data_IF_336234652988
#
_entry.id   IF_336234652988
#
_cell.length_a   1.000
_cell.length_b   1.000
_cell.length_c   1.000
_cell.angle_alpha   90.00
_cell.angle_beta   90.00
_cell.angle_gamma   90.00
#
_symmetry.space_group_name_H-M   'P 1'
#
loop_
_entity.id
_entity.type
_entity.pdbx_description
1 polymer ?
#
# COMPACT_ATOMS: atom_id res chain seq x y z
N UNK A 1 -8.28 -20.52 -72.27
CA UNK A 1 -9.44 -20.05 -71.68
C UNK A 1 -8.72 -19.66 -70.16
N UNK A 2 -9.06 -18.73 -69.77
CA UNK A 2 -8.75 -18.51 -67.96
C UNK A 2 -9.57 -18.33 -67.29
N UNK A 3 -9.77 -19.01 -66.44
CA UNK A 3 -10.56 -19.23 -64.64
C UNK A 3 -10.13 -18.24 -64.06
N UNK A 4 -10.20 -17.32 -63.88
CA UNK A 4 -9.71 -16.70 -62.86
C UNK A 4 -11.04 -16.65 -61.58
N UNK A 5 -10.54 -17.15 -60.47
CA UNK A 5 -10.93 -17.06 -58.86
C UNK A 5 -10.83 -15.35 -58.54
N UNK A 6 -12.37 -14.61 -58.03
CA UNK A 6 -12.33 -13.51 -57.22
C UNK A 6 -12.09 -14.16 -55.85
N UNK A 7 -11.67 -13.07 -55.29
CA UNK A 7 -11.61 -12.64 -53.32
C UNK A 7 -12.93 -11.78 -53.34
N UNK A 8 -13.67 -12.04 -52.71
CA UNK A 8 -14.53 -10.95 -52.14
C UNK A 8 -13.60 -10.58 -50.30
N UNK A 9 -13.93 -9.20 -50.29
CA UNK A 9 -13.01 -8.56 -49.26
C UNK A 9 -14.21 -8.45 -47.95
N UNK A 10 -13.79 -8.20 -46.90
CA UNK A 10 -14.46 -8.15 -45.70
C UNK A 10 -14.45 -6.90 -45.71
N UNK A 11 -15.63 -5.92 -45.35
CA UNK A 11 -15.93 -5.20 -44.89
C UNK A 11 -15.06 -4.35 -43.68
N UNK A 12 -14.35 -3.43 -43.10
CA UNK A 12 -14.20 -3.23 -41.80
C UNK A 12 -14.88 -1.76 -41.42
N UNK A 13 -15.59 -1.38 -40.52
CA UNK A 13 -16.24 -0.28 -40.09
C UNK A 13 -15.09 0.04 -39.00
N UNK A 14 -14.92 1.48 -39.59
CA UNK A 14 -13.69 2.46 -38.70
C UNK A 14 -15.36 2.84 -37.80
N UNK A 15 -14.54 2.94 -36.27
CA UNK A 15 -15.32 4.07 -35.56
C UNK A 15 -14.31 4.58 -35.25
N UNK A 16 -14.43 6.01 -35.15
CA UNK A 16 -13.97 7.45 -35.47
C UNK A 16 -13.73 8.15 -34.10
N UNK A 17 -12.29 8.52 -33.49
CA UNK A 17 -11.98 9.67 -32.62
C UNK A 17 -12.67 10.99 -32.73
N UNK A 18 -13.54 11.09 -31.70
CA UNK A 18 -14.01 12.74 -31.34
C UNK A 18 -13.32 12.89 -30.27
N UNK A 19 -11.98 13.61 -30.38
CA UNK A 19 -11.30 14.35 -29.55
C UNK A 19 -12.16 15.82 -28.69
N UNK A 20 -11.48 16.10 -27.84
CA UNK A 20 -11.16 17.56 -27.03
C UNK A 20 -9.45 17.21 -26.34
N UNK A 21 -8.96 18.24 -27.38
CA UNK A 21 -7.63 18.21 -26.83
C UNK A 21 -7.36 20.36 -26.81
N UNK A 22 -7.14 20.63 -25.75
CA UNK A 22 -6.51 22.24 -25.85
C UNK A 22 -5.89 21.78 -24.20
N UNK A 23 -4.32 22.07 -24.31
CA UNK A 23 -3.18 22.52 -25.15
C UNK A 23 -1.98 22.88 -24.42
N UNK A 24 -0.95 22.11 -25.17
CA UNK A 24 0.19 22.55 -24.59
C UNK A 24 1.16 21.62 -25.85
N UNK A 25 1.74 22.85 -26.62
CA UNK A 25 2.77 22.53 -28.10
C UNK A 25 4.17 22.23 -27.26
N UNK A 26 4.68 21.06 -27.83
CA UNK A 26 5.98 20.75 -27.91
C UNK A 26 7.10 21.68 -28.21
N UNK A 27 8.29 21.67 -28.22
CA UNK A 27 9.42 21.42 -29.47
C UNK A 27 10.78 21.29 -28.61
N UNK A 28 12.11 20.25 -29.32
CA UNK A 28 11.94 20.23 -30.85
C UNK A 28 12.70 18.70 -30.30
N UNK A 29 12.64 17.80 -31.75
CA UNK A 29 13.73 17.21 -32.67
C UNK A 29 14.31 15.80 -31.83
N UNK A 30 13.91 14.91 -32.43
CA UNK A 30 14.68 13.68 -33.12
C UNK A 30 15.60 13.76 -33.83
N UNK A 31 16.90 13.43 -33.55
CA UNK A 31 18.18 12.67 -34.67
C UNK A 31 18.09 11.27 -34.57
N UNK A 32 18.43 10.21 -35.40
CA UNK A 32 18.84 9.11 -35.12
C UNK A 32 19.85 8.72 -35.92
N UNK A 33 20.73 8.18 -35.44
CA UNK A 33 21.87 7.06 -35.64
C UNK A 33 22.90 6.80 -34.67
N UNK A 34 23.70 5.60 -34.42
CA UNK A 34 23.64 4.32 -35.35
C UNK A 34 24.03 3.47 -34.29
N UNK A 35 24.06 2.08 -34.81
CA UNK A 35 24.17 0.84 -34.05
C UNK A 35 25.92 0.79 -33.47
N UNK A 36 26.68 0.84 -32.20
CA UNK A 36 27.54 -0.44 -32.39
C UNK A 36 27.50 -0.85 -30.92
N UNK A 37 27.74 -2.27 -31.24
CA UNK A 37 28.12 -3.77 -30.77
C UNK A 37 29.66 -3.56 -30.35
N UNK A 38 29.62 -3.56 -28.69
CA UNK A 38 31.58 -3.89 -28.23
C UNK A 38 31.55 -4.57 -26.77
N UNK A 39 31.43 -5.86 -26.69
CA UNK A 39 32.34 -6.92 -25.59
C UNK A 39 32.11 -6.39 -24.39
N UNK A 40 31.48 -7.54 -23.78
CA UNK A 40 31.75 -7.71 -22.45
C UNK A 40 33.24 -7.65 -21.50
N UNK A 41 34.06 -7.39 -21.10
CA UNK A 41 35.18 -7.62 -20.61
C UNK A 41 35.08 -7.61 -18.73
N UNK A 42 34.96 -8.58 -18.33
CA UNK A 42 35.16 -8.63 -16.74
C UNK A 42 36.29 -8.41 -16.32
N UNK A 43 37.07 -7.37 -15.40
CA UNK A 43 37.68 -7.22 -14.53
C UNK A 43 37.35 -7.01 -12.93
N UNK A 44 38.03 -7.64 -11.97
CA UNK A 44 37.78 -7.95 -11.11
C UNK A 44 38.99 -6.97 -9.78
N UNK A 45 38.48 -6.43 -8.63
CA UNK A 45 39.51 -6.27 -7.58
C UNK A 45 39.08 -4.49 -7.49
N UNK A 46 40.04 -3.70 -6.18
CA UNK A 46 39.04 -4.34 -4.72
C UNK A 46 38.80 -2.95 -4.30
N UNK A 47 38.70 -3.14 -2.83
CA UNK A 47 38.55 -1.95 -1.83
C UNK A 47 38.83 -0.71 -1.64
N UNK A 48 38.23 -0.18 -1.85
CA UNK A 48 38.83 1.27 -1.31
C UNK A 48 37.64 2.30 -0.54
N UNK A 49 38.50 2.76 0.32
CA UNK A 49 37.93 3.43 1.64
C UNK A 49 37.34 4.79 1.46
N UNK A 50 36.06 5.56 1.55
CA UNK A 50 35.29 6.84 1.04
C UNK A 50 36.01 7.73 2.78
N UNK A 51 36.46 8.86 2.50
CA UNK A 51 36.83 9.99 3.82
C UNK A 51 35.59 10.22 4.21
N UNK A 52 35.94 10.71 5.37
CA UNK A 52 34.68 11.23 6.86
C UNK A 52 34.04 12.37 5.72
N UNK A 53 32.92 12.92 6.16
CA UNK A 53 32.23 14.06 6.43
C UNK A 53 31.42 14.26 7.40
N UNK A 54 31.64 15.65 8.07
CA UNK A 54 31.87 16.20 8.97
C UNK A 54 30.19 16.52 9.71
N UNK A 55 29.84 15.65 10.32
CA UNK A 55 28.58 16.75 11.14
C UNK A 55 28.69 17.99 12.10
N UNK A 56 28.27 19.27 11.69
CA UNK A 56 27.69 20.41 12.74
C UNK A 56 26.93 20.42 13.80
N UNK A 57 27.70 20.35 14.79
CA UNK A 57 26.79 20.30 16.12
C UNK A 57 26.22 21.19 16.44
N UNK A 58 24.92 21.45 16.33
CA UNK A 58 23.23 22.49 16.55
C UNK A 58 23.72 22.72 18.15
N UNK A 59 23.74 23.89 18.63
CA UNK A 59 22.92 24.45 20.06
C UNK A 59 21.90 24.48 19.55
N UNK A 60 21.20 24.43 20.80
CA UNK A 60 19.84 24.15 21.58
C UNK A 60 19.41 25.87 21.52
N UNK A 61 18.39 26.33 20.82
CA UNK A 61 17.86 27.47 21.02
C UNK A 61 16.57 27.74 22.78
N UNK A 62 16.29 28.78 23.58
CA UNK A 62 15.57 28.47 24.44
C UNK A 62 14.17 28.59 24.36
N UNK A 63 13.73 28.08 25.39
CA UNK A 63 12.36 27.62 25.50
C UNK A 63 11.46 29.07 25.49
N UNK A 64 10.59 29.12 24.53
CA UNK A 64 9.41 30.46 25.12
C UNK A 64 8.25 29.65 24.83
N UNK A 65 7.06 30.49 25.86
CA UNK A 65 5.96 30.00 26.05
C UNK A 65 4.84 29.57 25.41
N UNK A 66 3.73 28.82 25.19
CA UNK A 66 2.77 28.32 24.78
C UNK A 66 1.70 29.71 24.40
N UNK A 67 1.01 29.93 22.99
CA UNK A 67 -0.05 30.84 22.87
C UNK A 67 -0.64 30.24 21.31
N UNK A 68 -1.70 29.71 21.69
CA UNK A 68 -3.17 29.62 20.86
C UNK A 68 -2.93 29.31 19.51
N UNK A 69 -1.82 29.66 18.30
CA UNK A 69 -1.61 29.30 16.82
C UNK A 69 -1.44 28.21 16.85
N UNK A 70 -0.49 27.82 17.26
CA UNK A 70 -0.05 25.98 17.50
C UNK A 70 -0.92 24.95 17.33
N UNK A 71 -2.15 25.05 17.05
CA UNK A 71 -3.04 24.17 17.21
C UNK A 71 -3.62 24.30 15.89
N UNK A 72 -4.20 25.41 15.28
CA UNK A 72 -4.14 25.81 13.88
C UNK A 72 -3.77 24.81 12.77
N UNK A 73 -2.00 25.23 12.74
CA UNK A 73 -0.68 24.85 12.07
C UNK A 73 -0.77 23.25 12.27
N UNK A 74 -1.23 22.64 13.60
CA UNK A 74 -0.89 21.26 13.91
C UNK A 74 -2.00 20.49 13.07
N UNK A 75 -2.78 21.13 12.81
CA UNK A 75 -4.31 20.52 11.87
C UNK A 75 -4.31 20.55 10.66
N UNK A 76 -3.69 22.01 10.35
CA UNK A 76 -3.27 22.05 8.00
C UNK A 76 -2.79 21.22 7.96
N UNK A 77 -2.00 20.25 8.97
CA UNK A 77 -0.79 19.18 8.25
C UNK A 77 -1.73 18.19 8.25
N UNK A 78 -2.61 17.66 8.52
CA UNK A 78 -4.20 16.80 8.78
C UNK A 78 -4.75 16.17 7.93
N UNK A 79 -4.30 17.00 6.48
CA UNK A 79 -5.85 16.99 5.40
C UNK A 79 -5.06 16.13 4.38
N UNK A 80 -5.47 15.16 3.80
CA UNK A 80 -4.56 14.53 2.72
C UNK A 80 -4.12 15.32 1.70
N UNK A 81 -5.82 15.93 0.93
CA UNK A 81 -5.73 16.70 -0.45
C UNK A 81 -4.71 18.16 -0.09
N UNK A 82 -5.00 18.44 0.80
CA UNK A 82 -4.15 20.25 1.14
C UNK A 82 -2.86 19.86 1.44
N UNK A 83 -2.29 18.25 1.93
CA UNK A 83 -0.79 18.06 2.16
C UNK A 83 0.52 18.49 0.91
N UNK A 84 -0.15 19.65 -0.19
CA UNK A 84 0.95 20.01 -0.99
C UNK A 84 1.01 21.48 -1.14
N UNK A 85 0.51 21.56 -0.12
CA UNK A 85 0.39 23.66 -0.84
C UNK A 85 1.88 24.22 0.05
N UNK A 86 2.06 25.65 -0.84
CA UNK A 86 3.29 26.79 -0.49
C UNK A 86 4.86 26.66 0.24
N UNK A 87 5.60 27.66 0.07
CA UNK A 87 6.39 28.88 -0.78
C UNK A 87 8.15 27.90 -0.96
N UNK A 88 8.49 28.18 -1.73
CA UNK A 88 10.04 27.84 -2.30
C UNK A 88 10.68 28.89 -1.33
N UNK A 89 11.25 28.21 -0.59
CA UNK A 89 12.98 29.38 -0.55
C UNK A 89 13.92 28.72 -1.37
N UNK A 90 14.78 29.75 -1.61
CA UNK A 90 15.63 29.24 -3.07
C UNK A 90 16.88 29.81 -2.11
N UNK A 91 18.14 29.04 -2.44
CA UNK A 91 19.60 28.83 -2.32
C UNK A 91 20.37 27.51 -1.97
N UNK A 92 21.20 27.04 -2.29
CA UNK A 92 22.43 27.85 -3.75
C UNK A 92 23.14 25.99 -3.93
N UNK A 93 23.50 25.98 -5.00
CA UNK A 93 24.18 24.66 -5.36
C UNK A 93 25.19 24.43 -5.06
N UNK A 94 26.05 23.43 -4.35
CA UNK A 94 27.22 23.18 -4.02
C UNK A 94 28.40 22.22 -4.80
N UNK A 95 29.31 22.42 -5.21
CA UNK A 95 30.05 21.64 -6.04
C UNK A 95 30.19 20.20 -6.90
N UNK A 96 30.42 20.25 -7.95
CA UNK A 96 30.85 18.64 -8.63
C UNK A 96 32.09 17.90 -7.82
N UNK A 97 31.87 17.02 -7.77
CA UNK A 97 32.15 15.90 -7.83
C UNK A 97 31.91 14.37 -7.71
N UNK A 98 30.39 14.31 -7.99
CA UNK A 98 29.49 13.07 -7.97
C UNK A 98 28.60 13.26 -8.41
N UNK A 99 28.02 12.28 -9.22
CA UNK A 99 27.18 12.40 -9.92
C UNK A 99 26.03 12.61 -9.60
N UNK A 100 25.43 13.65 -10.25
CA UNK A 100 24.18 14.26 -9.56
C UNK A 100 23.30 12.75 -9.13
N UNK A 101 22.70 12.20 -8.16
CA UNK A 101 21.87 11.48 -8.00
C UNK A 101 20.23 12.42 -7.51
N UNK A 102 19.51 11.29 -8.28
CA UNK A 102 18.07 11.47 -8.04
C UNK A 102 17.85 11.73 -6.97
N UNK A 103 17.86 13.16 -6.15
CA UNK A 103 16.99 13.08 -5.28
C UNK A 103 15.53 13.36 -4.78
N UNK A 104 14.88 13.02 -3.73
CA UNK A 104 13.53 12.75 -3.48
C UNK A 104 13.34 13.54 -2.55
N UNK A 105 12.52 14.89 -3.03
CA UNK A 105 11.60 15.27 -1.98
C UNK A 105 10.49 14.95 -1.02
N UNK A 106 10.80 15.23 0.26
CA UNK A 106 9.91 14.83 1.00
C UNK A 106 8.06 14.80 0.68
N UNK A 107 7.84 16.15 -0.17
CA UNK A 107 6.67 16.09 -0.92
C UNK A 107 6.02 15.06 -2.24
N UNK A 108 7.30 14.09 -1.79
CA UNK A 108 6.73 13.36 -2.95
C UNK A 108 6.12 12.34 -2.76
N UNK A 109 6.28 11.77 -1.34
CA UNK A 109 5.55 10.87 -0.19
C UNK A 109 3.97 10.73 -0.85
N UNK A 110 3.61 12.23 -0.35
CA UNK A 110 2.49 12.36 -0.57
C UNK A 110 1.51 12.51 -1.77
N UNK A 111 2.55 13.22 -2.71
CA UNK A 111 2.01 13.12 -4.37
C UNK A 111 1.78 11.25 -4.50
N UNK A 112 2.64 10.69 -4.88
CA UNK A 112 3.16 8.86 -4.67
C UNK A 112 1.83 8.31 -3.86
N UNK A 113 1.17 9.34 -2.78
CA UNK A 113 0.21 8.61 -2.11
C UNK A 113 -1.27 8.20 -2.99
N UNK A 114 -1.25 9.32 -3.49
CA UNK A 114 -2.22 10.01 -4.42
C UNK A 114 -3.49 8.40 -5.68
N UNK A 115 -2.18 7.87 -5.48
CA UNK A 115 -2.33 6.64 -6.38
C UNK A 115 -3.67 5.51 -5.68
N UNK A 116 -3.69 5.89 -4.97
CA UNK A 116 -5.01 4.90 -3.74
C UNK A 116 -6.08 5.84 -3.74
N UNK A 117 -7.51 5.84 -4.53
CA UNK A 117 -8.78 6.46 -4.72
C UNK A 117 -9.25 6.13 -3.22
N UNK A 118 -9.01 5.54 -2.10
CA UNK A 118 -9.45 5.36 -1.32
C UNK A 118 -8.32 4.71 -0.26
N UNK A 119 -9.04 4.60 0.97
CA UNK A 119 -7.71 3.87 2.55
C UNK A 119 -8.29 2.68 2.26
N UNK A 120 -9.36 1.91 1.91
CA UNK A 120 -9.27 0.36 1.92
C UNK A 120 -8.29 -0.09 0.89
N UNK A 121 -8.09 0.18 -0.19
CA UNK A 121 -7.09 0.14 -1.16
C UNK A 121 -5.92 0.16 -1.06
N UNK A 122 -5.51 0.75 0.32
CA UNK A 122 -3.54 1.30 1.02
C UNK A 122 -4.14 -0.02 2.12
N UNK A 123 -5.00 -0.35 2.80
CA UNK A 123 -5.16 -1.52 3.67
C UNK A 123 -5.02 -2.54 3.03
N UNK A 124 -5.38 -2.89 1.74
CA UNK A 124 -5.68 -3.82 1.14
C UNK A 124 -3.87 -4.37 0.66
N UNK A 125 -3.01 -3.07 0.39
CA UNK A 125 -2.29 -3.26 -0.29
C UNK A 125 -0.84 -3.94 0.99
N UNK A 126 -1.55 -3.15 2.06
CA UNK A 126 -0.21 -3.96 3.52
C UNK A 126 -1.02 -5.00 3.86
N UNK A 127 -2.40 -5.79 3.75
CA UNK A 127 -2.02 -7.00 3.67
C UNK A 127 -1.82 -7.70 2.54
N UNK A 128 -1.83 -7.61 1.59
CA UNK A 128 -1.05 -8.11 0.60
C UNK A 128 0.47 -9.06 0.50
N UNK A 129 0.99 -7.69 1.16
CA UNK A 129 2.55 -7.82 2.43
C UNK A 129 2.56 -9.12 2.59
N UNK A 130 1.18 -9.10 3.68
CA UNK A 130 1.31 -10.24 4.90
C UNK A 130 0.84 -11.97 4.10
N UNK A 131 0.35 -11.38 3.25
CA UNK A 131 -0.46 -12.90 2.62
C UNK A 131 0.39 -13.56 1.62
N UNK A 132 1.74 -12.44 1.02
CA UNK A 132 2.57 -12.89 0.29
C UNK A 132 3.70 -13.98 1.45
N UNK A 133 3.75 -13.43 2.64
CA UNK A 133 4.84 -13.90 3.43
C UNK A 133 3.85 -15.19 4.61
N UNK A 134 2.88 -15.78 3.57
CA UNK A 134 2.23 -17.52 4.08
C UNK A 134 3.66 -18.13 3.68
N UNK A 135 4.20 -18.16 2.53
CA UNK A 135 5.56 -19.05 2.46
C UNK A 135 6.42 -18.68 2.98
N UNK A 136 6.46 -17.87 3.87
CA UNK A 136 7.55 -17.69 5.52
C UNK A 136 6.87 -17.77 6.66
N UNK A 137 5.62 -18.50 6.58
CA UNK A 137 5.72 -18.99 7.64
C UNK A 137 4.24 -18.16 8.51
N UNK A 138 3.79 -17.35 7.95
CA UNK A 138 2.84 -16.17 8.33
C UNK A 138 1.36 -16.90 8.58
N UNK A 139 0.60 -17.37 9.28
CA UNK A 139 -0.77 -17.69 9.62
C UNK A 139 -1.75 -16.79 10.26
N UNK A 140 -1.19 -15.57 10.40
CA UNK A 140 -2.07 -14.00 10.19
C UNK A 140 -1.69 -12.98 9.67
N UNK A 141 -2.94 -11.76 9.09
CA UNK A 141 -2.35 -10.65 9.59
C UNK A 141 -3.83 -10.29 10.43
N UNK A 142 -3.14 -9.05 11.36
CA UNK A 142 -4.51 -8.28 12.48
C UNK A 142 -4.29 -6.97 11.72
N UNK A 143 -5.27 -6.26 11.49
CA UNK A 143 -5.58 -4.98 11.43
C UNK A 143 -6.79 -4.54 12.59
N UNK A 144 -5.88 -3.37 13.23
CA UNK A 144 -6.62 -2.80 14.16
C UNK A 144 -6.03 -1.68 14.78
N UNK A 145 -7.08 -1.03 15.73
CA UNK A 145 -7.28 0.24 16.10
C UNK A 145 -6.44 -0.08 17.58
N UNK A 146 -5.59 1.04 17.56
CA UNK A 146 -4.61 1.33 18.80
C UNK A 146 -4.94 2.58 19.22
N UNK A 147 -4.39 3.49 20.29
CA UNK A 147 -4.61 4.61 20.92
C UNK A 147 -3.08 5.47 20.63
N UNK A 148 -2.44 6.23 20.37
CA UNK A 148 -0.96 6.66 20.24
C UNK A 148 -0.97 7.44 21.66
N UNK A 149 -0.20 7.04 22.48
CA UNK A 149 0.65 7.20 23.85
C UNK A 149 0.40 8.74 24.20
N UNK A 150 1.42 9.50 23.14
CA UNK A 150 1.47 11.06 23.40
C UNK A 150 -0.04 11.80 23.12
N UNK A 151 -0.78 11.70 22.38
CA UNK A 151 -2.03 12.80 22.33
C UNK A 151 -3.26 11.74 22.49
N UNK A 152 -3.41 10.57 22.34
CA UNK A 152 -4.97 9.49 22.55
C UNK A 152 -5.55 9.61 21.42
N UNK A 153 -4.38 9.60 20.31
CA UNK A 153 -5.64 9.72 18.79
C UNK A 153 -5.47 8.60 18.23
N UNK A 154 -6.37 8.38 17.22
CA UNK A 154 -6.61 6.66 16.76
C UNK A 154 -5.03 6.48 16.03
N UNK A 155 -4.48 5.53 15.51
CA UNK A 155 -3.96 4.82 15.05
C UNK A 155 -3.85 3.89 14.55
N UNK A 156 -3.56 3.38 13.48
CA UNK A 156 -3.47 1.75 12.78
C UNK A 156 -2.72 0.79 12.58
N UNK A 157 -3.37 -0.30 13.69
CA UNK A 157 -2.40 -1.29 13.35
C UNK A 157 -2.10 -2.33 12.30
N UNK A 158 -0.90 -2.65 11.69
CA UNK A 158 -1.11 -3.78 11.56
C UNK A 158 -0.13 -4.75 11.66
N UNK A 159 -0.17 -6.15 11.79
CA UNK A 159 0.57 -7.21 12.56
C UNK A 159 0.58 -8.09 12.05
N UNK A 160 1.49 -8.80 11.52
CA UNK A 160 1.41 -10.67 10.73
C UNK A 160 2.95 -11.49 11.53
N UNK A 161 2.32 -12.33 11.35
CA UNK A 161 3.27 -13.55 12.11
C UNK A 161 4.39 -14.48 10.58
N UNK A 162 4.68 -13.37 10.09
CA UNK A 162 5.60 -13.39 8.57
C UNK A 162 7.00 -13.78 8.93
N UNK A 163 7.95 -14.00 8.05
CA UNK A 163 9.15 -13.72 8.05
C UNK A 163 9.98 -13.04 8.47
N UNK A 164 9.13 -11.55 8.24
CA UNK A 164 10.14 -10.30 9.15
C UNK A 164 11.07 -9.93 8.05
N UNK A 165 11.47 -8.64 8.41
CA UNK A 165 12.83 -8.48 7.58
C UNK A 165 14.03 -8.15 8.58
N UNK A 166 15.22 -8.60 8.09
CA UNK A 166 16.40 -8.20 8.88
C UNK A 166 16.83 -6.96 7.96
N UNK A 167 17.88 -6.12 8.91
CA UNK A 167 18.12 -4.78 8.91
C UNK A 167 18.44 -4.22 7.59
N UNK A 168 18.87 -5.53 6.50
CA UNK A 168 18.74 -5.20 4.97
C UNK A 168 17.37 -4.64 4.60
N UNK A 169 16.63 -6.04 4.59
CA UNK A 169 15.25 -5.93 4.06
C UNK A 169 14.39 -4.62 4.54
N UNK A 170 14.77 -4.52 5.50
CA UNK A 170 13.60 -3.54 6.23
C UNK A 170 14.73 -1.56 5.48
N UNK A 171 15.40 -1.77 5.34
CA UNK A 171 16.30 -0.46 4.41
C UNK A 171 15.38 -0.36 3.34
N UNK A 172 15.81 -1.64 2.52
CA UNK A 172 14.79 -1.64 0.85
C UNK A 172 13.32 -1.33 0.72
N UNK A 173 13.00 -1.54 1.99
CA UNK A 173 11.46 -1.57 2.45
C UNK A 173 11.13 -0.33 2.36
N UNK A 174 11.94 0.53 3.04
CA UNK A 174 11.58 1.67 3.18
C UNK A 174 12.77 3.19 2.08
N UNK A 175 13.37 2.03 1.40
CA UNK A 175 14.12 3.22 0.14
C UNK A 175 12.84 2.74 -1.35
N UNK A 176 12.92 4.14 -1.55
CA UNK A 176 11.96 3.73 -3.06
C UNK A 176 12.65 2.84 -4.25
N UNK A 177 11.30 2.32 -4.85
CA UNK A 177 11.38 1.97 -6.26
C UNK A 177 12.42 0.17 -5.72
N UNK A 178 12.48 -0.05 -4.67
CA UNK A 178 13.15 -1.41 -4.38
C UNK A 178 12.39 -2.91 -4.17
N UNK A 179 12.35 -4.17 -4.90
CA UNK A 179 11.44 -4.75 -5.01
C UNK A 179 12.48 -5.98 -5.48
N UNK A 180 12.57 -7.14 -4.26
CA UNK A 180 13.89 -8.15 -5.00
C UNK A 180 12.40 -9.53 -5.07
N UNK A 181 11.04 -8.88 -5.20
CA UNK A 181 9.60 -9.36 -5.27
C UNK A 181 9.84 -10.54 -6.95
N UNK A 182 10.74 -11.42 -7.29
CA UNK A 182 10.58 -11.76 -8.90
C UNK A 182 10.04 -12.92 -8.66
N UNK A 183 9.04 -13.66 -7.59
CA UNK A 183 8.08 -14.90 -8.26
C UNK A 183 6.92 -14.20 -8.61
N UNK A 184 6.32 -14.85 -9.67
CA UNK A 184 5.35 -14.65 -10.55
C UNK A 184 4.09 -15.22 -9.68
N UNK A 185 3.96 -15.57 -8.17
CA UNK A 185 2.87 -15.57 -7.85
C UNK A 185 3.03 -14.57 -6.66
N UNK A 186 4.07 -13.75 -6.57
CA UNK A 186 3.64 -12.75 -5.26
C UNK A 186 2.83 -11.32 -5.96
N UNK A 187 2.01 -10.81 -4.64
CA UNK A 187 1.08 -9.68 -5.02
C UNK A 187 1.70 -8.48 -5.32
N UNK A 188 2.60 -8.35 -4.71
CA UNK A 188 4.18 -6.75 -4.48
C UNK A 188 5.21 -7.24 -5.23
N UNK A 189 5.14 -6.28 -6.16
CA UNK A 189 6.09 -6.37 -7.35
C UNK A 189 6.17 -5.23 -7.74
N UNK A 190 5.79 -3.75 -7.31
CA UNK A 190 6.64 -2.46 -7.96
C UNK A 190 7.53 -1.87 -6.87
N UNK A 191 7.79 -2.34 -5.38
CA UNK A 191 8.27 -1.82 -4.24
C UNK A 191 8.09 -0.65 -4.08
N UNK A 192 6.85 -0.14 -3.56
CA UNK A 192 6.62 1.08 -3.43
C UNK A 192 4.92 0.81 -2.99
N UNK A 193 4.46 -0.09 -2.86
CA UNK A 193 2.96 -0.60 -2.41
C UNK A 193 2.99 -0.10 -0.70
N UNK A 194 4.20 -0.50 -0.49
CA UNK A 194 4.11 0.14 1.67
C UNK A 194 4.02 1.33 1.59
N UNK A 195 4.85 2.09 0.92
CA UNK A 195 5.18 3.66 1.04
C UNK A 195 3.78 4.85 0.94
N UNK A 196 3.38 4.35 -0.74
CA UNK A 196 2.16 4.88 -1.12
C UNK A 196 0.99 4.20 0.03
N UNK A 197 0.96 3.09 0.99
CA UNK A 197 -0.46 2.95 1.19
C UNK A 197 -0.20 3.65 2.96
N UNK A 198 1.18 3.53 3.40
CA UNK A 198 1.16 4.17 4.95
C UNK A 198 0.95 5.65 4.78
N UNK A 199 1.22 6.65 3.70
CA UNK A 199 1.54 7.93 3.54
C UNK A 199 -0.01 7.74 3.07
N UNK A 200 -1.05 7.18 2.47
CA UNK A 200 -2.65 7.24 2.06
C UNK A 200 -3.15 7.24 3.50
N UNK A 201 -2.60 6.18 4.57
CA UNK A 201 -3.86 6.35 5.49
C UNK A 201 -3.51 6.92 6.86
N UNK A 202 -1.78 7.71 6.83
CA UNK A 202 -1.85 8.86 7.61
C UNK A 202 -0.29 9.19 7.38
N UNK A 203 0.23 10.39 8.03
CA UNK A 203 1.54 11.39 7.60
C UNK A 203 2.10 10.95 8.42
N UNK A 204 2.39 9.65 9.20
CA UNK A 204 3.30 9.07 9.96
C UNK A 204 3.18 7.41 10.66
N UNK A 205 4.79 6.75 9.66
CA UNK A 205 4.38 4.98 10.29
C UNK A 205 5.65 4.88 10.78
N UNK A 206 5.72 3.64 11.67
CA UNK A 206 6.71 2.95 12.20
C UNK A 206 6.33 1.82 12.36
N UNK A 207 7.91 0.91 12.44
CA UNK A 207 7.39 -0.43 11.20
C UNK A 207 8.57 -0.79 12.61
N UNK A 208 7.87 -1.86 13.29
CA UNK A 208 9.25 -3.08 14.03
C UNK A 208 8.69 -4.35 12.91
N UNK A 209 9.96 -4.85 13.04
CA UNK A 209 10.14 -6.04 12.34
C UNK A 209 11.28 -7.18 13.30
N UNK A 210 10.57 -8.41 13.43
CA UNK A 210 11.76 -9.28 13.92
C UNK A 210 12.04 -10.52 12.79
N UNK A 211 13.36 -10.47 12.76
CA UNK A 211 13.56 -11.21 11.51
C UNK A 211 14.30 -12.82 12.49
N UNK A 212 14.39 -14.08 11.89
CA UNK A 212 15.59 -15.13 11.83
C UNK A 212 16.09 -15.37 10.61
N UNK A 213 16.99 -15.17 10.72
CA UNK A 213 17.92 -16.02 9.48
C UNK A 213 18.95 -16.82 9.85
N UNK A 214 18.74 -18.20 9.72
CA UNK A 214 19.67 -19.14 10.63
C UNK A 214 19.41 -18.85 12.32
N UNK A 215 21.46 -18.75 12.83
CA UNK A 215 21.52 -18.55 14.06
C UNK A 215 21.17 -17.00 14.46
N UNK A 216 21.03 -16.18 13.10
CA UNK A 216 21.29 -14.55 13.67
C UNK A 216 19.73 -14.53 14.03
N UNK A 217 19.03 -13.79 15.06
CA UNK A 217 17.83 -12.99 15.28
C UNK A 217 17.97 -11.90 15.63
N UNK A 218 17.16 -10.54 14.78
CA UNK A 218 17.25 -9.32 14.37
C UNK A 218 16.20 -8.65 14.69
N UNK A 219 16.21 -7.42 15.39
CA UNK A 219 14.80 -6.37 15.17
C UNK A 219 15.33 -5.22 14.91
N UNK A 220 14.79 -4.68 14.33
CA UNK A 220 14.62 -3.39 13.38
C UNK A 220 13.68 -2.36 14.17
N UNK A 221 13.91 -0.83 13.99
CA UNK A 221 12.84 -0.28 13.45
C UNK A 221 13.27 0.57 12.39
N UNK A 222 12.07 1.36 11.99
CA UNK A 222 12.07 2.42 11.42
C UNK A 222 11.01 3.46 10.67
N UNK A 223 11.13 4.62 10.91
CA UNK A 223 10.21 5.54 11.24
C UNK A 223 9.73 6.32 9.80
N UNK A 224 9.30 6.03 8.88
CA UNK A 224 8.94 7.25 8.05
C UNK A 224 7.36 8.25 8.43
N UNK A 225 8.06 9.40 8.84
CA UNK A 225 7.62 10.38 9.04
C UNK A 225 7.39 11.74 8.09
N UNK A 226 6.48 11.84 7.64
CA UNK A 226 6.45 12.74 6.77
C UNK A 226 6.36 14.12 7.79
N UNK A 227 5.76 14.15 8.88
CA UNK A 227 5.15 15.16 10.05
C UNK A 227 7.42 15.80 10.27
N UNK A 228 8.06 14.73 10.75
CA UNK A 228 9.54 14.79 11.40
C UNK A 228 10.10 15.41 10.39
N UNK A 229 9.82 15.38 8.53
CA UNK A 229 10.41 15.84 7.28
C UNK A 229 10.24 17.34 7.03
N UNK A 230 8.72 17.62 7.26
CA UNK A 230 8.20 18.60 7.31
C UNK A 230 8.43 19.62 8.56
N UNK A 231 8.03 19.10 9.47
CA UNK A 231 9.06 20.78 10.77
C UNK A 231 9.87 21.02 10.53
N UNK A 232 10.65 19.80 10.37
CA UNK A 232 12.42 20.35 10.63
C UNK A 232 13.23 20.88 8.72
N UNK A 233 12.05 21.11 8.16
CA UNK A 233 12.45 21.77 6.39
C UNK A 233 13.28 20.52 5.33
N UNK A 234 13.13 19.38 5.91
CA UNK A 234 13.79 18.90 5.37
C UNK A 234 13.87 18.74 3.50
N UNK A 235 15.33 18.61 3.06
CA UNK A 235 15.20 18.88 1.46
C UNK A 235 14.62 16.99 0.36
N UNK A 236 15.15 16.39 1.45
CA UNK A 236 15.16 14.82 1.04
C UNK A 236 14.84 14.27 1.78
N UNK A 237 13.95 12.93 1.95
CA UNK A 237 13.76 11.82 2.76
C UNK A 237 14.62 11.44 3.12
N UNK A 238 14.33 11.46 4.78
CA UNK A 238 14.98 10.79 5.76
C UNK A 238 14.31 9.86 6.82
N UNK A 239 14.94 8.38 7.01
CA UNK A 239 14.03 7.81 7.53
C UNK A 239 15.01 6.91 8.48
N UNK A 240 14.80 7.64 9.53
CA UNK A 240 15.62 7.22 11.41
C UNK A 240 15.45 5.67 11.07
N UNK A 241 16.05 5.09 11.36
CA UNK A 241 16.24 3.24 11.79
C UNK A 241 17.71 2.94 12.86
N UNK A 242 16.99 2.51 13.92
CA UNK A 242 18.07 1.42 14.12
C UNK A 242 17.64 -0.51 14.27
N UNK A 243 18.81 -0.78 14.69
CA UNK A 243 18.49 -2.64 14.07
C UNK A 243 19.58 -2.99 15.53
N UNK A 244 18.78 -4.14 15.85
CA UNK A 244 18.88 -4.61 17.40
C UNK A 244 20.07 -6.31 17.15
N UNK A 245 21.11 -6.52 17.52
CA UNK A 245 21.32 -8.28 17.32
C UNK A 245 20.92 -9.07 18.46
N UNK A 246 19.87 -9.65 18.16
CA UNK A 246 19.39 -10.81 19.51
C UNK A 246 21.09 -11.91 20.17
N UNK A 247 21.38 -11.72 21.07
CA UNK A 247 22.40 -12.55 21.28
C UNK A 247 22.59 -13.01 22.74
N UNK A 248 22.60 -13.68 23.20
CA UNK A 248 22.23 -14.56 24.14
C UNK A 248 21.06 -13.82 25.54
N UNK A 249 20.01 -13.70 25.12
CA UNK A 249 19.02 -12.78 25.75
C UNK A 249 19.21 -11.31 25.99
N UNK A 250 20.15 -10.89 25.07
CA UNK A 250 20.56 -9.44 25.43
C UNK A 250 20.14 -9.16 23.40
N UNK A 251 19.74 -7.11 23.82
CA UNK A 251 18.98 -6.77 22.50
C UNK A 251 20.65 -5.71 22.23
N UNK A 252 21.58 -6.28 21.40
CA UNK A 252 22.70 -5.58 21.02
C UNK A 252 22.37 -4.36 20.15
N UNK A 253 22.71 -2.89 20.19
CA UNK A 253 22.90 -2.38 18.82
C UNK A 253 23.55 -2.66 17.65
N UNK A 254 23.37 -2.68 16.92
CA UNK A 254 24.06 -2.92 15.16
C UNK A 254 24.33 -1.50 14.95
N UNK A 255 25.96 -1.18 15.20
CA UNK A 255 26.65 0.22 14.87
C UNK A 255 26.88 -0.10 13.47
N UNK A 256 26.62 0.71 12.04
CA UNK A 256 27.12 0.65 11.35
C UNK A 256 27.96 1.70 11.12
N UNK A 257 28.08 2.93 11.36
CA UNK A 257 28.44 4.74 11.63
C UNK A 257 29.24 4.49 12.26
N UNK A 258 28.52 5.01 13.71
CA UNK A 258 29.00 5.85 14.60
C UNK A 258 27.81 5.67 15.96
N UNK A 259 28.44 5.46 17.31
CA UNK A 259 27.48 5.37 18.18
C UNK A 259 26.51 6.39 18.07
N UNK A 260 27.18 8.08 17.84
CA UNK A 260 26.32 8.49 18.22
C UNK A 260 25.17 8.99 16.73
N UNK A 261 25.09 8.43 15.06
CA UNK A 261 24.62 8.49 14.75
C UNK A 261 23.21 7.04 14.87
N UNK A 262 24.19 6.25 15.31
CA UNK A 262 22.80 5.57 16.09
C UNK A 262 21.78 6.11 17.47
N UNK A 263 22.51 6.40 17.75
CA UNK A 263 21.96 7.56 19.13
C UNK A 263 21.16 8.46 18.86
N UNK A 264 21.40 8.99 17.96
CA UNK A 264 20.49 10.09 16.86
C UNK A 264 20.01 9.47 16.36
N UNK A 265 19.63 8.85 15.35
CA UNK A 265 18.62 7.69 15.14
C UNK A 265 17.50 7.84 16.14
N UNK A 266 18.17 6.94 17.16
CA UNK A 266 17.04 6.45 18.00
C UNK A 266 16.43 7.04 18.81
N UNK A 267 16.76 9.27 19.19
CA UNK A 267 16.40 9.68 19.45
C UNK A 267 15.13 10.43 18.88
N UNK A 268 15.65 10.55 17.35
CA UNK A 268 14.95 10.87 16.14
C UNK A 268 13.37 10.01 16.44
N UNK A 269 13.66 8.64 16.61
CA UNK A 269 12.42 7.84 16.73
C UNK A 269 11.86 8.31 17.80
N UNK A 270 12.41 8.06 18.97
CA UNK A 270 11.57 8.39 20.41
C UNK A 270 11.02 10.19 20.44
N UNK A 271 11.36 11.15 19.63
CA UNK A 271 11.09 12.10 19.68
C UNK A 271 9.82 12.17 19.00
N UNK A 272 9.74 11.66 17.70
CA UNK A 272 8.60 11.25 16.47
C UNK A 272 7.51 10.58 16.47
N UNK A 273 8.06 9.45 16.82
CA UNK A 273 7.29 8.26 16.59
C UNK A 273 6.34 8.39 18.38
N UNK A 274 4.79 7.51 18.19
CA UNK A 274 4.31 7.60 19.43
C UNK A 274 4.50 7.10 20.70
N UNK A 275 6.00 6.49 20.93
CA UNK A 275 6.39 6.20 21.88
C UNK A 275 8.24 6.75 22.04
N UNK A 276 8.07 7.25 23.50
CA UNK A 276 8.55 8.45 23.86
C UNK A 276 10.15 7.81 24.68
N UNK A 277 9.79 6.69 25.18
CA UNK A 277 10.82 6.16 25.98
C UNK A 277 11.62 4.59 25.34
N UNK A 278 13.19 4.73 25.64
CA UNK A 278 12.90 3.27 24.99
C UNK A 278 12.63 1.67 25.40
N UNK A 279 12.11 1.75 26.66
CA UNK A 279 11.32 0.69 27.02
C UNK A 279 9.89 1.11 26.34
N UNK A 280 8.90 1.74 25.95
CA UNK A 280 8.00 1.51 25.33
C UNK A 280 8.34 1.02 23.75
N UNK A 281 9.67 1.61 23.07
CA UNK A 281 9.55 1.22 22.03
C UNK A 281 9.88 -0.01 22.23
N UNK A 282 11.07 -0.28 22.84
CA UNK A 282 11.19 -2.18 22.94
C UNK A 282 10.19 -3.15 23.50
N UNK A 283 9.43 -2.65 24.30
CA UNK A 283 8.17 -3.37 24.54
C UNK A 283 7.27 -3.59 23.22
N UNK A 284 7.37 -2.71 21.65
CA UNK A 284 6.51 -2.80 21.02
C UNK A 284 7.11 -4.36 20.30
N UNK A 285 8.47 -5.13 20.64
CA UNK A 285 8.34 -5.92 20.14
C UNK A 285 8.07 -7.73 20.25
N UNK A 286 7.33 -6.98 22.04
CA UNK A 286 7.09 -8.53 23.07
C UNK A 286 6.21 -9.53 22.08
N UNK A 287 5.25 -8.88 21.73
CA UNK A 287 3.96 -9.41 20.78
C UNK A 287 4.19 -10.57 19.91
N UNK A 288 5.21 -9.41 19.13
CA UNK A 288 5.58 -9.93 17.96
C UNK A 288 6.49 -10.97 17.65
N UNK A 289 7.38 -11.72 18.51
CA UNK A 289 7.66 -12.79 18.51
C UNK A 289 8.89 -12.97 18.16
N UNK A 290 9.51 -14.25 17.51
CA UNK A 290 11.03 -14.85 16.93
C UNK A 290 10.72 -14.36 15.55
N UNK A 291 9.87 -14.30 14.53
CA UNK A 291 9.67 -13.65 13.39
C UNK A 291 8.18 -12.52 13.44
N UNK A 292 8.41 -11.52 12.60
CA UNK A 292 7.57 -11.03 12.20
C UNK A 292 7.24 -9.90 11.80
N UNK A 293 6.22 -8.97 11.41
CA UNK A 293 6.23 -7.17 11.06
C UNK A 293 4.93 -6.88 11.67
N UNK A 294 5.51 -5.72 12.36
CA UNK A 294 4.13 -4.46 13.15
C UNK A 294 4.45 -3.24 12.30
N UNK A 295 3.50 -2.62 11.77
CA UNK A 295 3.47 -1.50 11.33
C UNK A 295 2.34 -0.62 12.29
N UNK A 296 2.54 0.68 12.43
CA UNK A 296 2.00 1.58 13.19
C UNK A 296 1.66 3.02 12.75
N UNK A 297 0.62 3.19 11.61
CA UNK A 297 0.39 4.13 11.21
C UNK A 297 -0.33 5.27 12.06
N UNK A 298 0.21 6.30 12.27
CA UNK A 298 -0.36 7.42 12.81
C UNK A 298 -0.68 8.64 12.55
N UNK A 299 -1.57 9.89 12.96
CA UNK A 299 -1.47 11.14 12.88
C UNK A 299 -2.54 10.79 11.16
N UNK A 300 -3.27 10.05 11.72
CA UNK A 300 -4.72 9.63 10.64
C UNK A 300 -5.27 10.67 9.90
N UNK A 301 -5.43 10.53 7.97
CA UNK A 301 -5.98 11.76 7.93
C UNK A 301 -7.31 12.60 8.22
N UNK A 302 -7.68 13.65 8.14
CA UNK A 302 -8.76 13.77 8.19
C UNK A 302 -9.87 14.32 6.82
N UNK A 303 -10.67 13.99 7.01
CA UNK A 303 -11.70 14.58 5.82
C UNK A 303 -12.24 15.56 6.22
N UNK A 304 -13.00 16.50 4.76
CA UNK A 304 -13.28 17.96 5.17
C UNK A 304 -13.84 18.30 6.07
N UNK A 305 -14.81 17.56 7.21
CA UNK A 305 -15.17 18.04 8.35
C UNK A 305 -13.89 17.87 9.33
N UNK A 306 -12.71 17.83 8.93
CA UNK A 306 -11.82 17.48 10.26
C UNK A 306 -12.14 16.19 10.91
N UNK A 307 -12.90 15.14 10.67
CA UNK A 307 -12.80 13.72 11.36
C UNK A 307 -12.01 13.30 10.32
N UNK A 308 -11.70 11.81 11.50
CA UNK A 308 -10.66 10.73 10.93
C UNK A 308 -11.57 10.17 9.41
N UNK A 309 -11.47 9.82 8.46
CA UNK A 309 -11.89 9.15 7.55
C UNK A 309 -12.19 7.88 7.34
N UNK A 310 -11.08 7.00 8.48
CA UNK A 310 -11.59 5.75 9.13
C UNK A 310 -12.76 6.13 10.10
N UNK A 311 -13.72 5.22 10.45
CA UNK A 311 -14.58 4.98 11.31
C UNK A 311 -14.20 3.82 12.46
N UNK A 312 -14.13 4.21 13.28
CA UNK A 312 -13.73 2.99 14.54
C UNK A 312 -14.95 2.33 15.59
N UNK A 313 -15.83 3.38 15.73
CA UNK A 313 -16.68 3.32 17.08
C UNK A 313 -17.97 3.49 16.33
N UNK A 314 -18.99 3.20 15.16
CA UNK A 314 -19.88 2.47 14.84
C UNK A 314 -20.12 1.39 14.87
N UNK A 315 -19.14 0.84 14.75
CA UNK A 315 -18.68 -0.90 14.85
C UNK A 315 -17.31 -1.61 15.71
N UNK A 316 -17.18 -2.13 17.00
CA UNK A 316 -16.36 -2.66 17.79
C UNK A 316 -15.67 -3.72 16.76
N UNK A 317 -16.31 -4.47 15.73
CA UNK A 317 -15.99 -5.64 15.23
C UNK A 317 -15.31 -5.33 13.77
N UNK A 318 -15.52 -3.36 13.10
CA UNK A 318 -14.68 -3.07 12.32
C UNK A 318 -14.18 -2.11 11.88
N UNK A 319 -13.76 -1.71 10.69
CA UNK A 319 -13.06 -0.43 10.05
C UNK A 319 -14.11 -0.23 9.09
N UNK A 320 -14.79 1.28 9.35
CA UNK A 320 -15.32 1.56 8.46
C UNK A 320 -15.23 2.93 8.16
N UNK A 321 -15.56 2.84 6.80
CA UNK A 321 -15.42 4.32 5.97
C UNK A 321 -16.69 5.46 6.62
N UNK A 322 -16.06 6.65 6.57
CA UNK A 322 -17.53 7.79 7.69
C UNK A 322 -18.04 8.00 6.54
N UNK A 323 -17.86 8.44 5.42
CA UNK A 323 -18.91 9.30 4.25
C UNK A 323 -20.04 8.32 4.10
N UNK A 324 -19.53 7.06 4.11
CA UNK A 324 -20.81 6.35 2.96
C UNK A 324 -21.47 5.47 4.27
N UNK A 325 -21.22 5.82 5.31
CA UNK A 325 -22.30 4.97 6.35
C UNK A 325 -23.79 5.61 6.37
N UNK A 326 -23.16 7.26 6.27
CA UNK A 326 -24.27 8.50 6.47
C UNK A 326 -25.23 8.51 5.49
N UNK A 327 -25.09 7.93 4.44
CA UNK A 327 -25.80 8.21 2.65
C UNK A 327 -27.26 7.29 3.05
N UNK A 328 -27.09 6.04 4.16
CA UNK A 328 -27.52 4.52 3.37
C UNK A 328 -29.04 4.42 4.25
N UNK A 329 -29.33 5.30 5.62
CA UNK A 329 -30.76 4.71 5.78
C UNK A 329 -31.84 5.04 5.10
N UNK A 330 -32.21 4.13 4.61
CA UNK A 330 -33.76 3.88 3.85
C UNK A 330 -34.48 3.08 5.19
N UNK A 331 -35.67 2.96 4.94
CA UNK A 331 -36.64 2.48 5.98
C UNK A 331 -37.48 1.01 4.91
N UNK A 332 -37.52 0.69 4.04
CA UNK A 332 -38.21 0.03 3.40
C UNK A 332 -37.38 -1.35 3.40
N UNK A 333 -38.14 -2.64 3.60
CA UNK A 333 -37.38 -4.26 3.74
C UNK A 333 -36.87 -4.73 2.67
N UNK A 334 -37.20 -4.09 1.69
CA UNK A 334 -36.19 -4.54 0.09
C UNK A 334 -34.92 -3.82 0.34
N UNK A 335 -34.82 -2.83 0.70
CA UNK A 335 -33.51 -1.73 0.88
C UNK A 335 -32.80 -2.10 2.12
N UNK A 336 -32.91 -2.82 2.85
CA UNK A 336 -32.47 -3.72 4.19
C UNK A 336 -31.99 -4.74 3.46
N UNK A 337 -32.37 -5.63 2.34
CA UNK A 337 -31.49 -6.48 1.89
C UNK A 337 -30.60 -6.05 0.85
N UNK A 338 -30.50 -5.19 0.59
CA UNK A 338 -29.77 -4.76 -0.85
C UNK A 338 -28.72 -4.17 0.42
N UNK A 339 -28.59 -3.15 1.26
CA UNK A 339 -27.85 -2.60 2.13
C UNK A 339 -27.18 -3.67 3.03
N UNK A 340 -27.84 -5.05 3.42
CA UNK A 340 -27.13 -6.39 3.84
C UNK A 340 -26.17 -6.64 3.27
N UNK A 341 -26.35 -6.57 1.60
CA UNK A 341 -25.86 -7.82 0.98
C UNK A 341 -24.02 -7.46 0.43
N UNK A 342 -23.24 -7.92 0.61
CA UNK A 342 -21.89 -7.77 0.18
C UNK A 342 -21.18 -7.28 -1.03
N UNK A 343 -21.78 -6.50 -2.05
CA UNK A 343 -21.42 -5.84 -3.03
C UNK A 343 -22.00 -4.08 -2.18
N UNK A 344 -22.86 -4.25 -1.35
CA UNK A 344 -22.83 -2.95 -0.91
C UNK A 344 -22.06 -2.30 0.23
N UNK A 345 -22.12 -3.71 1.40
CA UNK A 345 -21.47 -3.69 2.25
C UNK A 345 -19.76 -3.37 2.23
N UNK A 346 -19.22 -3.87 0.89
CA UNK A 346 -17.62 -3.67 0.69
C UNK A 346 -17.61 -2.11 0.83
N UNK A 347 -18.55 -1.25 0.38
CA UNK A 347 -18.21 0.34 -0.15
C UNK A 347 -17.46 1.06 1.19
N UNK A 348 -17.85 0.62 2.35
CA UNK A 348 -17.72 1.22 3.33
C UNK A 348 -17.42 0.09 4.60
N UNK A 349 -17.23 -1.35 4.66
CA UNK A 349 -16.89 -2.08 5.52
C UNK A 349 -15.65 -2.73 5.29
N UNK A 350 -15.09 -2.73 5.85
CA UNK A 350 -13.48 -3.03 5.75
C UNK A 350 -13.86 -4.42 5.87
N UNK A 351 -14.00 -5.10 6.62
CA UNK A 351 -14.51 -6.48 7.15
C UNK A 351 -15.36 -7.26 5.61
N UNK A 352 -16.53 -6.61 5.24
CA UNK A 352 -16.89 -7.11 4.18
C UNK A 352 -15.85 -7.13 3.00
N UNK A 353 -15.15 -5.66 2.65
CA UNK A 353 -14.39 -5.67 1.73
C UNK A 353 -12.85 -6.78 1.80
N UNK A 354 -12.52 -7.18 3.08
CA UNK A 354 -11.44 -7.57 3.19
C UNK A 354 -11.94 -9.44 2.56
N UNK A 355 -13.28 -10.08 3.23
CA UNK A 355 -14.18 -11.01 2.85
C UNK A 355 -13.58 -11.86 1.64
N UNK A 356 -13.88 -10.83 0.55
CA UNK A 356 -14.32 -11.31 -0.86
C UNK A 356 -12.69 -10.30 -1.56
N UNK A 357 -11.66 -10.34 -0.64
CA UNK A 357 -10.69 -9.70 -1.54
C UNK A 357 -9.47 -10.98 -1.81
N UNK A 358 -9.39 -11.67 -1.63
CA UNK A 358 -8.99 -13.13 -2.11
C UNK A 358 -9.72 -14.32 -2.79
N UNK A 359 -9.45 -14.78 -3.52
CA UNK A 359 -10.48 -15.58 -4.57
C UNK A 359 -10.31 -17.02 -4.16
N UNK A 360 -9.03 -17.39 -3.47
CA UNK A 360 -8.44 -18.80 -3.08
C UNK A 360 -9.17 -19.14 -1.29
N UNK A 361 -9.63 -20.00 -1.06
CA UNK A 361 -9.71 -19.90 0.82
C UNK A 361 -7.94 -20.42 1.15
N UNK A 362 -8.15 -19.56 2.31
CA UNK A 362 -6.92 -20.03 3.33
C UNK A 362 -7.40 -21.09 4.00
N UNK A 363 -5.96 -21.86 4.58
CA UNK A 363 -5.98 -23.06 5.07
C UNK A 363 -5.85 -22.60 6.37
N UNK A 364 -4.47 -21.98 6.50
CA UNK A 364 -3.45 -22.11 7.54
C UNK A 364 -3.03 -20.41 8.22
N UNK A 365 -4.28 -19.70 7.03
CA UNK A 365 -3.79 -18.41 7.24
C UNK A 365 -4.96 -17.11 7.44
N UNK A 366 -5.17 -16.35 8.55
CA UNK A 366 -6.27 -15.65 9.07
C UNK A 366 -6.01 -14.20 8.74
N UNK A 367 -6.96 -13.77 8.07
CA UNK A 367 -7.18 -11.74 8.89
C UNK A 367 -8.12 -11.89 9.71
N UNK A 368 -7.60 -10.79 10.46
CA UNK A 368 -8.14 -10.44 11.41
C UNK A 368 -8.40 -9.02 12.02
N UNK A 369 -9.65 -8.61 12.03
CA UNK A 369 -10.30 -7.44 11.94
C UNK A 369 -10.41 -6.87 13.26
N UNK A 370 -10.42 -5.82 14.15
CA UNK A 370 -10.70 -5.82 15.48
C UNK A 370 -10.88 -6.94 16.48
N UNK A 371 -9.76 -7.40 16.92
CA UNK A 371 -9.58 -8.73 17.09
C UNK A 371 -10.42 -10.27 16.85
N UNK A 372 -11.01 -9.84 15.54
CA UNK A 372 -12.29 -11.11 14.82
C UNK A 372 -11.73 -11.57 13.79
N UNK A 373 -12.00 -13.22 13.67
CA UNK A 373 -11.32 -13.37 12.38
C UNK A 373 -12.35 -12.93 11.23
N UNK A 374 -12.01 -12.98 10.32
CA UNK A 374 -12.64 -11.90 9.12
C UNK A 374 -12.95 -13.64 8.34
N UNK A 375 -14.22 -14.15 7.72
CA UNK A 375 -14.84 -14.68 7.91
C UNK A 375 -14.84 -14.59 6.21
N UNK A 376 -13.99 -15.65 5.11
CA UNK A 376 -13.64 -15.45 3.83
C UNK A 376 -15.13 -15.77 3.21
N UNK A 377 -16.19 -14.51 1.98
CA UNK A 377 -16.88 -14.52 1.20
C UNK A 377 -16.59 -15.07 -0.31
N UNK A 378 -17.04 -16.20 -0.27
CA UNK A 378 -16.35 -17.26 -2.14
C UNK A 378 -17.57 -16.82 -2.85
N UNK A 379 -17.74 -16.15 -3.80
CA UNK A 379 -18.32 -16.14 -4.54
C UNK A 379 -19.38 -17.21 -5.20
N UNK A 380 -18.65 -17.79 -5.35
CA UNK A 380 -18.81 -19.45 -6.08
C UNK A 380 -19.97 -20.05 -5.16
N UNK A 381 -19.57 -20.30 -4.20
CA UNK A 381 -20.50 -21.15 -2.98
C UNK A 381 -22.00 -20.03 -3.34
N UNK A 382 -22.31 -19.09 -3.92
CA UNK A 382 -23.36 -18.21 -3.71
C UNK A 382 -23.93 -17.85 -4.78
N UNK A 383 -23.80 -18.81 -6.02
CA UNK A 383 -24.02 -19.02 -7.12
C UNK A 383 -24.90 -20.28 -7.19
N UNK A 384 -26.37 -20.15 -7.81
CA UNK A 384 -27.26 -21.20 -8.53
C UNK A 384 -27.00 -20.95 -9.90
N UNK A 385 -27.04 -22.50 -10.57
CA UNK A 385 -26.94 -22.42 -12.06
C UNK A 385 -26.13 -22.26 -12.31
N UNK A 386 -24.75 -22.49 -11.40
CA UNK A 386 -23.34 -22.09 -12.25
C UNK A 386 -23.00 -22.80 -13.17
N UNK A 387 -22.18 -22.22 -14.35
CA UNK A 387 -21.46 -22.40 -15.31
C UNK A 387 -19.76 -21.81 -15.28
N UNK A 388 -19.02 -22.89 -15.71
CA UNK A 388 -17.44 -22.47 -15.49
C UNK A 388 -17.44 -22.43 -17.05
N UNK A 389 -16.22 -21.78 -17.95
CA UNK A 389 -16.78 -21.14 -18.85
C UNK A 389 -14.89 -20.90 -18.91
N UNK A 390 -14.15 -21.16 -19.90
CA UNK A 390 -12.80 -20.75 -20.22
C UNK A 390 -12.90 -20.29 -21.08
N UNK A 391 -12.02 -18.92 -21.38
CA UNK A 391 -11.67 -17.93 -21.83
C UNK A 391 -9.95 -17.85 -22.52
N UNK A 392 -9.74 -18.24 -23.82
CA UNK A 392 -8.74 -18.11 -24.45
C UNK A 392 -8.36 -16.83 -25.43
N UNK A 393 -7.87 -15.64 -24.58
CA UNK A 393 -7.43 -14.91 -25.33
C UNK A 393 -6.29 -15.04 -27.06
N UNK A 394 -6.49 -14.58 -27.54
CA UNK A 394 -5.92 -14.21 -28.94
C UNK A 394 -4.61 -13.89 -28.61
N UNK A 395 -3.68 -14.46 -28.00
CA UNK A 395 -2.21 -13.95 -27.95
C UNK A 395 -1.39 -14.50 -28.65
N UNK A 396 -1.10 -13.55 -30.23
CA UNK A 396 -0.04 -13.27 -30.83
C UNK A 396 0.81 -14.75 -30.88
N UNK A 397 1.59 -15.52 -31.93
CA UNK A 397 2.35 -16.18 -31.55
C UNK A 397 3.65 -16.33 -30.84
N UNK A 398 3.92 -15.66 -29.35
CA UNK A 398 4.45 -15.30 -28.53
C UNK A 398 4.00 -15.34 -27.01
N UNK A 399 3.44 -16.18 -26.58
CA UNK A 399 3.25 -17.21 -24.86
C UNK A 399 2.94 -18.40 -24.95
N UNK A 400 3.20 -18.65 -24.16
CA UNK A 400 2.29 -20.40 -23.29
C UNK A 400 0.93 -19.72 -23.41
N UNK A 401 -0.26 -20.87 -23.71
CA UNK A 401 -1.68 -21.09 -23.97
C UNK A 401 -2.30 -20.22 -22.24
N UNK A 402 -2.50 -19.19 -22.30
CA UNK A 402 -3.14 -18.90 -20.60
C UNK A 402 -4.12 -18.94 -21.27
N UNK A 403 -5.05 -19.63 -20.64
CA UNK A 403 -6.36 -19.40 -20.01
C UNK A 403 -7.34 -19.13 -19.14
N UNK A 404 -8.17 -18.35 -19.09
CA UNK A 404 -9.04 -17.51 -17.72
C UNK A 404 -9.96 -18.29 -17.52
N UNK A 405 -10.23 -18.76 -16.04
CA UNK A 405 -11.36 -19.76 -16.10
C UNK A 405 -12.71 -18.89 -15.15
N UNK A 406 -13.91 -18.43 -15.82
CA UNK A 406 -14.90 -17.98 -15.36
C UNK A 406 -15.69 -19.09 -14.78
N UNK A 407 -16.39 -18.35 -13.54
CA UNK A 407 -17.58 -18.91 -12.67
C UNK A 407 -18.74 -18.18 -12.83
N UNK A 408 -19.62 -18.50 -13.38
CA UNK A 408 -20.51 -17.60 -13.64
C UNK A 408 -21.75 -18.32 -13.19
N UNK A 409 -22.92 -17.72 -12.55
CA UNK A 409 -24.20 -18.04 -12.13
C UNK A 409 -25.49 -16.64 -11.38
N UNK A 410 -26.60 -17.04 -11.35
CA UNK A 410 -27.35 -16.22 -10.36
C UNK A 410 -26.98 -16.62 -9.29
N UNK A 411 -26.88 -15.13 -8.53
CA UNK A 411 -26.91 -15.07 -6.91
C UNK A 411 -28.35 -16.00 -6.40
N UNK A 412 -27.73 -16.31 -5.18
CA UNK A 412 -28.88 -17.36 -4.25
C UNK A 412 -30.52 -16.35 -4.22
N UNK A 413 -29.86 -15.38 -3.63
CA UNK A 413 -31.03 -14.32 -3.28
C UNK A 413 -31.72 -13.54 -4.82
N UNK A 414 -31.20 -13.64 -6.11
CA UNK A 414 -31.92 -13.69 -6.94
C UNK A 414 -33.15 -14.08 -7.48
N UNK A 415 -34.32 -13.38 -7.92
CA UNK A 415 -34.13 -11.92 -8.46
C UNK A 415 -34.11 -10.76 -7.67
N UNK A 416 -34.21 -10.99 -5.95
CA UNK A 416 -34.95 -10.22 -4.97
C UNK A 416 -33.65 -9.18 -5.44
N UNK A 417 -32.34 -9.04 -5.33
CA UNK A 417 -31.09 -8.41 -5.52
C UNK A 417 -31.36 -8.28 -6.94
N UNK A 418 -31.24 -6.89 -7.12
CA UNK A 418 -30.04 -6.45 -8.60
C UNK A 418 -28.99 -6.32 -8.93
N UNK A 419 -28.64 -6.76 -7.99
CA UNK A 419 -26.86 -7.07 -8.59
C UNK A 419 -26.60 -7.75 -9.19
N UNK A 420 -25.74 -7.55 -10.54
CA UNK A 420 -24.98 -8.27 -11.20
C UNK A 420 -23.32 -7.86 -11.55
N UNK A 421 -22.73 -8.52 -12.20
CA UNK A 421 -21.00 -8.26 -12.59
C UNK A 421 -20.45 -9.26 -12.53
N UNK A 422 -19.04 -8.62 -12.79
CA UNK A 422 -17.89 -9.46 -12.53
C UNK A 422 -16.99 -9.31 -11.74
N UNK A 423 -16.49 -10.28 -10.62
CA UNK A 423 -15.83 -10.07 -9.61
C UNK A 423 -14.32 -10.53 -10.22
N UNK A 424 -13.27 -9.54 -10.83
CA UNK A 424 -12.11 -9.51 -11.70
C UNK A 424 -11.30 -9.92 -10.44
N UNK A 425 -10.58 -10.86 -10.69
CA UNK A 425 -9.43 -11.00 -9.93
C UNK A 425 -8.24 -11.52 -10.64
N UNK A 426 -7.03 -10.95 -9.86
CA UNK A 426 -5.23 -11.01 -10.75
C UNK A 426 -4.62 -11.55 -9.47
N UNK A 427 -4.13 -12.52 -9.65
CA UNK A 427 -2.70 -13.25 -8.96
C UNK A 427 -3.51 -13.53 -7.38
N UNK A 428 -4.53 -14.06 -7.71
CA UNK A 428 -5.46 -14.20 -5.67
C UNK A 428 -6.08 -13.12 -5.52
N UNK A 429 -5.80 -12.04 -5.90
CA UNK A 429 -6.40 -10.48 -5.08
C UNK A 429 -7.20 -9.89 -6.52
N UNK A 430 -8.16 -9.66 -5.56
CA UNK A 430 -9.84 -9.19 -6.26
C UNK A 430 -9.19 -7.56 -6.48
N UNK A 431 -9.35 -7.46 -7.95
CA UNK A 431 -9.00 -6.01 -8.33
C UNK A 431 -10.25 -4.95 -8.62
N UNK A 432 -11.31 -5.79 -9.24
CA UNK A 432 -12.57 -4.77 -9.55
C UNK A 432 -13.96 -5.97 -9.19
N UNK A 433 -14.08 -5.49 -7.71
CA UNK A 433 -15.75 -6.19 -7.67
C UNK A 433 -16.53 -5.73 -8.54
N UNK A 434 -17.74 -6.41 -8.53
CA UNK A 434 -19.20 -6.09 -9.25
C UNK A 434 -19.04 -5.46 -10.66
N UNK A 435 -18.10 -5.70 -11.67
CA UNK A 435 -17.84 -4.95 -12.71
C UNK A 435 -19.15 -5.18 -14.13
N UNK A 436 -20.06 -4.19 -13.90
CA UNK A 436 -20.83 -4.28 -14.35
C UNK A 436 -20.63 -4.27 -16.52
N UNK A 437 -21.01 -5.43 -17.18
CA UNK A 437 -21.22 -5.46 -18.57
C UNK A 437 -21.60 -5.20 -19.42
N UNK A 438 -22.99 -4.72 -19.46
CA UNK A 438 -23.91 -3.83 -20.10
C UNK A 438 -24.35 -2.94 -19.01
N UNK A 439 -24.55 -1.39 -19.56
CA UNK A 439 -24.41 -0.25 -18.85
C UNK A 439 -26.23 -0.09 -19.20
N UNK A 440 -27.10 -1.08 -20.35
CA UNK A 440 -28.04 -0.35 -20.96
C UNK A 440 -29.49 -0.02 -20.03
N UNK A 441 -29.64 -0.67 -19.31
CA UNK A 441 -30.40 -0.41 -17.89
C UNK A 441 -31.64 -1.70 -18.09
N UNK A 442 -31.07 -2.48 -19.18
CA UNK A 442 -32.20 -3.53 -19.15
C UNK A 442 -31.80 -4.73 -18.34
N UNK A 443 -33.00 -5.40 -18.17
CA UNK A 443 -33.26 -6.26 -17.37
C UNK A 443 -32.52 -7.78 -17.74
N UNK A 444 -32.24 -7.75 -18.67
CA UNK A 444 -31.06 -8.95 -19.08
C UNK A 444 -30.01 -9.17 -18.32
N UNK A 445 -29.23 -10.05 -17.88
CA UNK A 445 -28.20 -10.55 -17.05
C UNK A 445 -28.84 -10.01 -15.67
N UNK A 446 -29.66 -9.45 -15.24
CA UNK A 446 -29.85 -9.23 -13.79
C UNK A 446 -29.55 -10.60 -13.03
N UNK A 447 -28.85 -9.92 -11.84
CA UNK A 447 -28.89 -11.28 -11.15
C UNK A 447 -27.59 -11.65 -11.21
N UNK A 448 -27.45 -12.07 -12.12
CA UNK A 448 -25.90 -12.80 -13.01
C UNK A 448 -24.13 -12.24 -12.16
N UNK A 449 -23.57 -13.18 -11.30
CA UNK A 449 -22.54 -12.65 -11.30
C UNK A 449 -21.84 -13.71 -11.25
N UNK A 450 -20.39 -13.28 -12.22
CA UNK A 450 -19.58 -13.86 -12.26
C UNK A 450 -17.74 -13.95 -11.28
N UNK A 451 -17.16 -14.69 -10.83
CA UNK A 451 -15.77 -14.87 -10.66
C UNK A 451 -15.27 -14.97 -12.12
N UNK A 452 -13.57 -14.29 -12.47
CA UNK A 452 -12.78 -14.29 -12.98
C UNK A 452 -11.17 -14.60 -12.54
N UNK A 453 -10.68 -15.48 -12.70
CA UNK A 453 -9.23 -15.39 -12.41
C UNK A 453 -8.04 -15.90 -13.80
#
# INVERSE_FOLDING_TARGET
MSVTTEKESFNVVELGSSGDEEDRLRHAKRTKTSTSQQQQQQQQQPLHTVPMIRVPEFQAPPLASSNGQDQASLLECRSFWKAGDYYVLHKKPGSVEDLDHARVHPKFLHSNATSHKGPFGAIAELMDNAVDEICHGATFVKVDKIYNSRDNSPALLFQDGGGGMDPGCIRQCMSLGYSEKKANTTIGQYGNGFKTSTMRLGADAIVFSCATRGSHATQSIGLLSYTFLRRTGQDDVIVPMVDFELAENQRNPIIYTSQDDWSGNFNLIAEWSPFATKEELLRQFDDIGCHGTKIIIYNLWLNDEGLVELDFDSDEKDICLRDEVTRGQSSRQHDRIIESHISYRLRFSLRAYASILYLRKFTDFQIIIRGVPVQQYHIADELKFSKVLTYKPHTGSISKEVSAEATIGFLKEAPLIGVSGFNVYHKNRLIRPFWRLTYDGNSRGNGVVARCY
#
